data_IF_726064915427
#
_entry.id   IF_726064915427
#
_cell.length_a   1.000
_cell.length_b   1.000
_cell.length_c   1.000
_cell.angle_alpha   90.00
_cell.angle_beta   90.00
_cell.angle_gamma   90.00
#
_symmetry.space_group_name_H-M   'P 1'
#
loop_
_entity.id
_entity.type
_entity.pdbx_description
1 polymer ?
#
# COMPACT_ATOMS: atom_id res chain seq x y z
N UNK A 1 -4.47 13.11 3.54
CA UNK A 1 -4.82 12.18 5.01
C UNK A 1 -6.22 12.09 5.16
N UNK A 2 -7.14 12.61 4.03
CA UNK A 2 -7.91 13.11 4.84
C UNK A 2 -9.11 12.66 3.41
N UNK A 3 -9.77 11.89 3.35
CA UNK A 3 -11.50 11.94 1.96
C UNK A 3 -12.16 12.97 2.40
N UNK A 4 -13.13 13.17 1.06
CA UNK A 4 -14.39 14.33 1.23
C UNK A 4 -14.93 14.13 2.41
N UNK A 5 -15.72 15.19 2.86
CA UNK A 5 -16.56 15.26 3.54
C UNK A 5 -17.21 14.05 3.63
N UNK A 6 -18.20 14.00 2.45
CA UNK A 6 -18.82 12.66 2.55
C UNK A 6 -18.61 11.69 2.87
N UNK A 7 -17.45 10.87 2.62
CA UNK A 7 -16.74 9.97 3.49
C UNK A 7 -16.28 10.15 4.38
N UNK A 8 -16.57 11.18 5.60
CA UNK A 8 -16.51 11.14 7.10
C UNK A 8 -16.84 9.93 7.90
N UNK A 9 -18.17 9.54 7.57
CA UNK A 9 -18.38 7.97 8.63
C UNK A 9 -17.14 7.13 8.37
N UNK A 10 -16.82 6.95 6.98
CA UNK A 10 -15.50 6.04 6.87
C UNK A 10 -14.21 6.21 7.49
N UNK A 11 -13.75 7.23 7.53
CA UNK A 11 -12.38 8.21 8.56
C UNK A 11 -13.00 7.98 10.24
N UNK A 12 -13.57 8.09 10.63
CA UNK A 12 -14.15 8.10 11.75
C UNK A 12 -14.16 6.91 12.51
N UNK A 13 -14.82 5.70 11.98
CA UNK A 13 -14.23 4.15 12.19
C UNK A 13 -13.05 4.33 11.89
N UNK A 14 -12.37 4.04 11.07
CA UNK A 14 -10.94 4.38 10.89
C UNK A 14 -10.09 5.14 12.08
N UNK A 15 -10.20 6.09 11.98
CA UNK A 15 -9.35 6.58 13.11
C UNK A 15 -9.54 6.40 14.75
N UNK A 16 -10.54 5.36 15.15
CA UNK A 16 -11.20 5.57 16.26
C UNK A 16 -11.02 3.38 16.30
N UNK A 17 -10.40 2.97 14.92
CA UNK A 17 -10.52 1.50 14.67
C UNK A 17 -9.85 0.67 16.00
N UNK A 18 -8.40 0.83 16.46
CA UNK A 18 -8.07 0.30 17.77
C UNK A 18 -8.78 -0.01 19.16
N UNK A 19 -9.90 1.45 19.11
CA UNK A 19 -10.59 1.71 20.60
C UNK A 19 -12.05 0.48 20.32
N UNK A 20 -12.66 0.53 18.97
CA UNK A 20 -13.81 0.32 18.65
C UNK A 20 -13.46 -1.52 18.49
N UNK A 21 -12.32 -2.04 17.97
CA UNK A 21 -11.83 -3.31 18.19
C UNK A 21 -12.16 -3.60 19.58
N UNK A 22 -11.18 -2.85 20.29
CA UNK A 22 -10.78 -3.38 21.74
C UNK A 22 -12.13 -3.42 23.00
N UNK A 23 -12.97 -2.19 22.94
CA UNK A 23 -14.43 -1.99 23.08
C UNK A 23 -15.56 -2.93 22.65
N UNK A 24 -14.91 -3.94 21.68
CA UNK A 24 -16.32 -5.16 20.81
C UNK A 24 -17.08 -4.02 19.96
N UNK A 25 -16.89 -2.66 19.79
CA UNK A 25 -18.13 -1.50 19.06
C UNK A 25 -18.06 -1.99 17.59
N UNK A 26 -17.21 -2.16 17.20
CA UNK A 26 -16.64 -2.01 15.84
C UNK A 26 -17.98 -2.37 15.00
N UNK A 27 -18.52 -3.73 15.19
CA UNK A 27 -19.56 -4.34 14.78
C UNK A 27 -20.86 -3.27 13.79
N UNK A 28 -21.01 -2.99 15.48
CA UNK A 28 -22.62 -1.96 15.56
C UNK A 28 -22.32 -0.81 15.49
N UNK A 29 -20.93 -0.13 15.12
CA UNK A 29 -20.72 0.91 14.31
C UNK A 29 -21.13 0.91 13.21
N UNK A 30 -20.14 0.00 12.45
CA UNK A 30 -20.38 -0.76 10.92
C UNK A 30 -21.48 -0.83 10.49
N UNK A 31 -22.60 -1.42 11.38
CA UNK A 31 -23.79 -1.73 10.95
C UNK A 31 -24.56 -0.87 10.99
N UNK A 32 -24.48 0.58 11.37
CA UNK A 32 -24.92 1.82 11.19
C UNK A 32 -24.79 2.71 10.29
N UNK A 33 -23.43 2.60 9.77
CA UNK A 33 -22.84 2.88 8.77
C UNK A 33 -23.77 3.32 7.40
N UNK A 34 -23.68 4.24 6.97
CA UNK A 34 -24.72 4.78 5.56
C UNK A 34 -24.18 4.18 4.64
N UNK A 35 -25.13 3.62 3.14
CA UNK A 35 -24.60 3.61 2.31
C UNK A 35 -24.27 4.51 1.52
N UNK A 36 -22.51 4.73 1.27
CA UNK A 36 -21.96 5.85 0.77
C UNK A 36 -21.52 5.21 -0.77
N UNK A 37 -21.80 5.70 -2.05
CA UNK A 37 -21.47 5.36 -2.97
C UNK A 37 -20.23 6.31 -4.00
N UNK A 38 -19.53 5.66 -4.57
CA UNK A 38 -17.62 6.36 -4.69
C UNK A 38 -17.47 7.15 -5.33
N UNK A 39 -18.68 7.90 -6.05
CA UNK A 39 -18.88 8.62 -7.13
C UNK A 39 -17.81 10.38 -6.93
N UNK A 40 -18.04 10.59 -5.58
CA UNK A 40 -17.47 11.99 -5.35
C UNK A 40 -15.41 11.12 -5.26
N UNK A 41 -15.21 10.21 -5.47
CA UNK A 41 -13.63 9.45 -5.26
C UNK A 41 -13.23 9.94 -6.62
N UNK A 42 -12.62 10.80 -7.06
CA UNK A 42 -12.21 11.49 -8.86
C UNK A 42 -11.06 11.21 -8.32
N UNK A 43 -10.15 11.29 -7.23
CA UNK A 43 -8.25 11.22 -7.82
C UNK A 43 -8.19 9.85 -7.48
N UNK A 44 -7.41 9.21 -7.88
CA UNK A 44 -6.43 8.36 -7.85
C UNK A 44 -6.00 8.12 -6.09
N UNK A 45 -5.49 9.02 -5.45
CA UNK A 45 -5.23 9.27 -3.91
C UNK A 45 -6.35 9.09 -2.95
N UNK A 46 -7.43 9.48 -3.43
CA UNK A 46 -8.57 9.34 -2.60
C UNK A 46 -9.19 7.80 -3.03
N UNK A 47 -9.32 7.71 -3.85
CA UNK A 47 -9.37 6.31 -4.28
C UNK A 47 -8.74 5.33 -3.48
N UNK A 48 -7.47 5.62 -3.19
CA UNK A 48 -6.30 4.75 -2.48
C UNK A 48 -6.57 4.92 -1.26
N UNK A 49 -7.00 5.89 -0.70
CA UNK A 49 -7.37 6.03 1.05
C UNK A 49 -8.60 5.40 1.00
N UNK A 50 -9.68 5.40 0.31
CA UNK A 50 -10.79 4.86 0.56
C UNK A 50 -10.35 3.09 0.43
N UNK A 51 -9.67 2.52 -0.75
CA UNK A 51 -9.69 1.32 -0.20
C UNK A 51 -8.61 1.21 0.94
N UNK A 52 -7.70 1.53 1.19
CA UNK A 52 -7.22 1.17 2.99
C UNK A 52 -8.33 1.66 3.41
N UNK A 53 -8.98 2.37 4.04
CA UNK A 53 -9.69 2.53 4.79
C UNK A 53 -10.92 1.65 4.84
N UNK A 54 -11.73 0.96 3.90
CA UNK A 54 -12.47 -0.04 4.05
C UNK A 54 -11.87 -1.56 4.13
N UNK A 55 -11.23 -1.14 3.78
CA UNK A 55 -9.90 -2.84 3.96
C UNK A 55 -9.91 -2.84 5.20
N UNK A 56 -8.99 -1.80 6.42
CA UNK A 56 -8.74 -1.91 7.50
C UNK A 56 -10.26 -2.47 8.34
N UNK A 57 -11.00 -1.36 7.68
CA UNK A 57 -12.82 -1.71 8.78
C UNK A 57 -13.36 -2.57 8.14
N UNK A 58 -13.01 -3.49 7.17
CA UNK A 58 -13.62 -4.60 6.89
C UNK A 58 -12.55 -5.88 7.54
N UNK A 59 -11.25 -5.90 7.89
CA UNK A 59 -11.00 -6.65 8.24
C UNK A 59 -10.72 -6.76 9.49
N UNK A 60 -10.74 -5.91 10.47
CA UNK A 60 -11.53 -5.08 12.07
C UNK A 60 -12.98 -6.34 12.00
N UNK A 61 -14.03 -5.60 11.35
CA UNK A 61 -14.94 -6.23 11.43
C UNK A 61 -14.96 -7.80 11.30
N UNK A 62 -14.54 -8.23 10.30
CA UNK A 62 -14.35 -9.98 10.46
C UNK A 62 -13.74 -10.86 11.73
N UNK A 63 -12.56 -10.23 11.90
CA UNK A 63 -11.84 -10.26 13.00
C UNK A 63 -11.51 -10.46 14.33
N UNK A 64 -12.75 -9.06 14.50
CA UNK A 64 -13.27 -8.79 15.83
C UNK A 64 -13.57 -10.17 16.54
N UNK A 65 -13.25 -9.89 17.86
CA UNK A 65 -13.48 -11.18 18.94
C UNK A 65 -14.70 -10.72 19.36
N UNK A 66 -15.96 -11.65 19.31
CA UNK A 66 -17.32 -12.00 19.44
C UNK A 66 -17.41 -11.44 20.91
N UNK A 67 -19.03 -10.67 20.08
CA UNK A 67 -19.69 -9.52 21.79
C UNK A 67 -19.97 -11.06 22.99
N UNK A 68 -19.93 -12.08 22.99
CA UNK A 68 -20.11 -12.56 24.27
C UNK A 68 -18.65 -13.64 24.38
N UNK A 69 -18.55 -13.27 25.84
CA UNK A 69 -17.45 -14.48 26.42
C UNK A 69 -17.89 -15.38 26.47
N UNK A 70 -17.04 -16.39 26.18
CA UNK A 70 -17.44 -17.84 26.42
C UNK A 70 -18.18 -18.53 27.05
N UNK A 71 -19.08 -18.33 27.72
CA UNK A 71 -19.70 -19.39 28.90
C UNK A 71 -18.86 -20.86 28.88
N UNK A 72 -18.22 -20.85 29.59
CA UNK A 72 -17.52 -22.04 30.12
C UNK A 72 -16.69 -23.15 28.67
N UNK A 73 -15.45 -23.28 28.59
CA UNK A 73 -14.98 -24.09 27.86
C UNK A 73 -15.09 -24.85 26.88
N UNK A 74 -15.27 -23.70 25.82
CA UNK A 74 -15.53 -24.72 24.70
C UNK A 74 -14.50 -24.04 23.59
N UNK A 75 -13.79 -24.96 23.26
CA UNK A 75 -12.62 -24.14 22.18
C UNK A 75 -13.05 -23.66 20.85
N UNK A 76 -13.92 -22.77 20.48
CA UNK A 76 -14.45 -22.20 19.33
C UNK A 76 -14.52 -20.62 19.13
N UNK A 77 -12.87 -20.38 19.17
CA UNK A 77 -12.69 -19.33 18.15
C UNK A 77 -13.42 -19.49 16.67
N UNK A 78 -13.62 -20.34 15.79
CA UNK A 78 -14.65 -20.18 14.85
C UNK A 78 -15.54 -20.23 14.77
N UNK A 79 -16.13 -19.84 15.88
CA UNK A 79 -17.93 -20.06 15.66
C UNK A 79 -18.09 -18.35 15.13
N UNK A 80 -17.03 -17.81 15.96
CA UNK A 80 -17.22 -15.75 15.87
C UNK A 80 -16.94 -15.08 14.92
N UNK A 81 -16.15 -15.37 13.55
CA UNK A 81 -15.84 -14.83 12.61
C UNK A 81 -17.01 -14.52 12.02
N UNK A 82 -17.24 -13.25 12.13
CA UNK A 82 -18.13 -13.03 11.04
C UNK A 82 -17.93 -13.21 9.17
N UNK A 83 -19.05 -14.27 8.61
CA UNK A 83 -19.19 -14.82 7.43
C UNK A 83 -19.18 -13.67 6.06
N UNK A 84 -20.09 -12.65 7.05
CA UNK A 84 -21.32 -11.77 5.96
C UNK A 84 -21.04 -10.57 6.17
N UNK A 85 -21.13 -9.34 4.86
CA UNK A 85 -20.43 -8.38 5.55
C UNK A 85 -21.85 -7.51 5.38
N UNK A 86 -21.69 -6.59 5.73
CA UNK A 86 -23.24 -5.46 5.44
C UNK A 86 -22.48 -5.14 4.04
N UNK A 87 -24.08 -4.90 3.68
CA UNK A 87 -24.05 -3.98 2.21
C UNK A 87 -22.88 -2.52 2.27
N UNK A 88 -23.50 -1.90 3.42
CA UNK A 88 -22.70 -0.34 3.41
C UNK A 88 -21.35 -0.33 3.41
N UNK A 89 -20.77 -1.09 3.83
CA UNK A 89 -19.09 -1.64 3.71
C UNK A 89 -18.81 -2.19 2.51
N UNK A 90 -19.21 -3.56 2.02
CA UNK A 90 -18.67 -4.48 0.89
C UNK A 90 -19.11 -4.23 -0.33
N UNK A 91 -20.14 -3.03 -0.89
CA UNK A 91 -20.44 -2.57 -2.31
C UNK A 91 -19.48 -1.39 -2.21
N UNK A 92 -19.64 -0.40 -1.24
CA UNK A 92 -18.51 0.75 -1.72
C UNK A 92 -16.59 0.37 -1.66
N UNK A 93 -16.27 -0.70 -1.10
CA UNK A 93 -15.15 -1.65 -1.03
C UNK A 93 -14.70 -2.37 -2.48
N UNK A 94 -15.99 -3.37 -3.42
CA UNK A 94 -15.69 -3.88 -4.08
C UNK A 94 -15.99 -2.62 -5.03
N UNK A 95 -16.63 -1.96 -5.16
CA UNK A 95 -16.76 -0.48 -6.48
C UNK A 95 -15.02 0.06 -6.31
N UNK A 96 -14.88 0.73 -4.93
CA UNK A 96 -12.98 1.25 -5.36
C UNK A 96 -11.98 0.03 -5.50
N UNK A 97 -12.35 -1.16 -4.84
CA UNK A 97 -11.05 -2.20 -5.69
C UNK A 97 -11.12 -2.19 -6.92
N UNK A 98 -12.56 -2.07 -7.55
CA UNK A 98 -12.83 -2.37 -9.15
C UNK A 98 -12.18 -1.42 -9.80
N UNK A 99 -12.65 -0.19 -9.42
CA UNK A 99 -11.67 1.41 -9.91
C UNK A 99 -10.72 1.21 -9.91
N UNK A 100 -9.77 0.56 -9.21
CA UNK A 100 -8.17 0.21 -8.67
C UNK A 100 -7.36 -0.76 -9.18
N UNK A 101 -8.49 -2.01 -9.74
CA UNK A 101 -7.56 -3.08 -10.23
C UNK A 101 -7.22 -3.87 -9.08
N UNK A 102 -7.68 -3.87 -7.67
CA UNK A 102 -7.08 -4.52 -6.62
C UNK A 102 -8.36 -5.45 -6.24
N UNK A 103 -8.00 -6.29 -5.66
CA UNK A 103 -9.16 -7.32 -4.84
C UNK A 103 -9.32 -6.91 -3.60
N UNK A 104 -10.68 -6.59 -3.10
CA UNK A 104 -11.98 -6.12 -1.97
C UNK A 104 -11.44 -6.77 -0.65
N UNK A 105 -9.59 -6.89 -0.73
CA UNK A 105 -9.43 -7.20 0.89
C UNK A 105 -8.01 -6.07 0.98
N UNK A 106 -7.39 -6.65 2.29
CA UNK A 106 -6.77 -5.52 2.42
C UNK A 106 -5.88 -5.96 2.21
N UNK A 107 -4.53 -5.34 1.53
CA UNK A 107 -3.12 -5.58 0.79
C UNK A 107 -1.75 -5.29 1.73
N UNK A 108 -0.79 -5.99 1.11
CA UNK A 108 0.84 -5.50 1.70
C UNK A 108 0.87 -3.57 0.99
N UNK A 109 0.32 -3.33 -0.22
CA UNK A 109 0.32 -2.11 -0.33
C UNK A 109 -0.62 -1.30 -0.12
N UNK A 110 -2.26 -1.87 0.83
CA UNK A 110 -2.75 -0.97 1.97
C UNK A 110 -1.98 -0.92 2.82
N UNK A 111 -0.99 -1.91 3.61
CA UNK A 111 -0.87 -1.53 5.39
C UNK A 111 0.76 -0.89 5.20
N UNK A 112 1.04 -0.61 4.07
CA UNK A 112 2.85 -0.47 4.14
C UNK A 112 2.66 0.54 3.09
N UNK A 113 2.62 0.34 2.11
CA UNK A 113 2.94 1.62 0.84
C UNK A 113 2.09 2.76 1.01
N UNK A 114 1.16 2.59 1.31
CA UNK A 114 -0.06 3.58 1.34
C UNK A 114 -0.39 4.24 2.60
N UNK A 115 -0.37 3.24 3.81
CA UNK A 115 -0.27 3.63 5.15
C UNK A 115 0.76 4.71 5.73
N UNK A 116 0.99 5.68 5.44
CA UNK A 116 1.85 6.84 5.95
C UNK A 116 1.71 8.13 6.06
N UNK A 117 1.90 8.96 6.72
CA UNK A 117 2.11 10.32 6.65
C UNK A 117 2.92 11.27 7.44
N UNK A 118 3.46 12.45 7.06
CA UNK A 118 3.92 13.01 7.84
C UNK A 118 3.41 13.34 9.02
N UNK A 119 4.15 13.26 10.82
CA UNK A 119 3.93 14.00 12.05
C UNK A 119 4.14 16.04 11.68
N UNK A 120 5.02 16.13 11.16
CA UNK A 120 4.62 17.55 11.07
C UNK A 120 4.66 18.03 9.46
N UNK A 121 3.82 18.65 9.34
CA UNK A 121 4.22 19.73 8.06
C UNK A 121 4.30 20.66 8.06
N UNK A 122 4.66 21.42 8.91
CA UNK A 122 5.90 22.36 9.31
C UNK A 122 7.26 22.81 8.41
N UNK A 123 7.71 21.59 7.64
CA UNK A 123 8.69 22.07 6.37
C UNK A 123 8.41 21.55 5.24
N UNK A 124 7.93 22.74 5.17
CA UNK A 124 7.36 22.85 3.45
C UNK A 124 6.00 21.92 2.85
N UNK A 125 5.97 20.83 3.43
CA UNK A 125 5.02 19.65 2.95
C UNK A 125 3.53 19.21 3.62
N UNK A 126 2.77 20.25 3.39
CA UNK A 126 1.45 19.53 3.64
C UNK A 126 1.51 18.14 3.95
N UNK A 127 0.99 17.29 5.01
CA UNK A 127 0.43 16.04 5.33
C UNK A 127 0.45 14.87 3.97
N UNK A 128 1.14 14.51 3.25
CA UNK A 128 0.92 13.71 2.75
C UNK A 128 1.14 12.21 2.82
N UNK A 129 0.16 11.50 1.57
CA UNK A 129 0.33 10.29 1.64
C UNK A 129 1.00 10.13 0.45
N UNK A 130 2.06 9.27 0.60
CA UNK A 130 2.89 9.24 -0.47
C UNK A 130 3.22 7.64 -0.82
N UNK A 131 3.38 7.07 -2.40
CA UNK A 131 3.19 5.98 -2.51
C UNK A 131 4.66 5.39 -3.24
N UNK A 132 5.27 4.28 -2.66
CA UNK A 132 6.14 3.84 -3.90
C UNK A 132 5.51 3.74 -4.88
N UNK A 133 5.69 4.50 -5.92
CA UNK A 133 5.59 4.87 -7.34
C UNK A 133 7.08 4.48 -8.07
N UNK A 134 7.17 3.36 -8.81
CA UNK A 134 8.72 2.91 -9.50
C UNK A 134 8.51 3.62 -10.78
N UNK A 135 9.12 4.62 -11.18
CA UNK A 135 8.93 4.94 -12.28
C UNK A 135 10.22 5.18 -13.01
N UNK A 136 9.70 5.15 -14.61
CA UNK A 136 10.67 5.60 -15.56
C UNK A 136 11.38 3.75 -15.73
N UNK A 137 11.07 2.94 -15.26
CA UNK A 137 11.59 1.52 -15.86
C UNK A 137 11.07 1.66 -17.51
N UNK A 138 12.02 1.49 -18.12
CA UNK A 138 12.00 1.04 -19.48
C UNK A 138 12.89 0.08 -19.23
N UNK A 139 12.20 -1.06 -19.90
CA UNK A 139 12.96 -2.59 -20.17
C UNK A 139 12.57 -2.41 -21.83
N UNK A 140 13.80 -2.46 -23.01
CA UNK A 140 13.77 -2.71 -23.95
C UNK A 140 13.61 -4.19 -24.48
N UNK A 141 12.97 -4.41 -25.40
CA UNK A 141 13.31 -5.96 -25.52
C UNK A 141 12.73 -6.53 -27.10
N UNK A 142 14.04 -6.91 -27.59
CA UNK A 142 13.67 -7.29 -29.37
C UNK A 142 12.60 -7.93 -29.30
N UNK A 143 11.99 -7.59 -30.67
CA UNK A 143 10.68 -8.65 -30.91
C UNK A 143 10.88 -9.54 -31.57
N UNK A 144 10.71 -10.82 -30.89
CA UNK A 144 11.37 -12.15 -31.65
C UNK A 144 10.00 -12.75 -32.70
N UNK A 145 10.00 -12.71 -33.72
CA UNK A 145 8.98 -12.77 -35.04
C UNK A 145 9.07 -11.59 -35.73
N UNK A 146 9.79 -10.67 -36.24
CA UNK A 146 9.55 -10.20 -37.37
C UNK A 146 10.47 -10.95 -38.28
N UNK A 147 9.85 -11.71 -39.25
CA UNK A 147 10.25 -12.07 -40.67
C UNK A 147 11.26 -11.12 -40.97
N UNK A 148 12.37 -11.62 -41.32
CA UNK A 148 13.42 -11.11 -42.36
C UNK A 148 12.99 -9.75 -43.17
N UNK A 149 13.68 -8.89 -43.03
CA UNK A 149 13.31 -7.62 -43.81
C UNK A 149 12.49 -6.26 -42.67
N UNK A 150 12.20 -6.22 -41.68
CA UNK A 150 12.00 -5.45 -40.69
C UNK A 150 12.28 -4.44 -39.54
N UNK A 151 12.61 -3.14 -40.07
CA UNK A 151 13.86 -2.52 -39.50
C UNK A 151 13.68 -2.39 -37.88
N UNK A 152 15.09 -2.54 -37.09
CA UNK A 152 15.48 -2.83 -36.11
C UNK A 152 15.20 -1.38 -35.04
N UNK A 153 14.57 -0.45 -35.45
CA UNK A 153 14.08 0.34 -34.87
C UNK A 153 12.58 0.80 -34.08
N UNK A 154 12.23 -0.50 -34.22
CA UNK A 154 10.55 -0.72 -33.20
C UNK A 154 10.83 -1.16 -32.23
N UNK A 155 11.52 -0.33 -31.06
CA UNK A 155 11.36 -0.24 -29.87
C UNK A 155 9.96 -0.48 -29.18
N UNK A 156 9.34 -1.89 -29.21
CA UNK A 156 7.89 -1.27 -27.84
C UNK A 156 8.25 -1.15 -26.55
N UNK A 157 8.23 0.29 -26.40
CA UNK A 157 7.80 0.31 -24.70
C UNK A 157 7.01 -0.31 -23.83
N UNK A 158 7.19 -1.33 -22.66
CA UNK A 158 6.28 -1.83 -21.78
C UNK A 158 5.83 -0.39 -21.28
N UNK A 159 4.98 0.42 -21.55
CA UNK A 159 3.92 1.50 -21.03
C UNK A 159 2.96 0.91 -19.84
N UNK A 160 4.12 0.80 -18.54
CA UNK A 160 3.53 0.77 -17.26
C UNK A 160 1.98 1.77 -16.92
N UNK A 161 0.78 1.19 -17.17
CA UNK A 161 -0.17 1.51 -17.07
C UNK A 161 -0.59 3.07 -16.56
N UNK A 162 -1.00 3.86 -17.24
CA UNK A 162 -1.03 5.03 -16.68
C UNK A 162 -1.87 5.99 -14.79
N UNK A 163 -2.84 4.38 -14.89
CA UNK A 163 -3.49 4.46 -13.53
C UNK A 163 -2.07 4.24 -12.11
N UNK A 164 -0.97 3.78 -12.96
CA UNK A 164 0.50 4.12 -11.95
C UNK A 164 0.95 5.26 -11.60
N UNK A 165 1.05 6.36 -12.76
CA UNK A 165 1.89 6.78 -12.94
C UNK A 165 0.91 8.20 -12.38
N UNK A 166 1.45 8.26 -11.05
CA UNK A 166 0.77 9.75 -10.03
C UNK A 166 2.17 10.67 -10.14
N UNK A 167 1.72 12.17 -10.59
CA UNK A 167 2.87 12.55 -11.43
C UNK A 167 3.81 13.20 -10.34
N UNK A 168 3.60 12.91 -8.66
CA UNK A 168 4.28 13.51 -7.63
C UNK A 168 5.02 12.43 -6.98
N UNK A 169 6.68 12.18 -6.50
CA UNK A 169 6.56 11.40 -6.41
C UNK A 169 8.37 12.53 -5.33
N UNK A 170 7.57 12.83 -3.98
CA UNK A 170 8.82 12.94 -3.47
C UNK A 170 9.96 12.19 -2.74
N UNK A 171 11.17 12.32 -2.82
CA UNK A 171 12.12 12.30 -2.13
C UNK A 171 11.72 11.76 -0.74
N UNK A 172 11.62 11.03 -0.13
CA UNK A 172 11.52 10.86 1.04
C UNK A 172 12.91 10.68 1.35
N UNK A 173 13.57 11.89 2.08
CA UNK A 173 14.46 12.43 1.91
C UNK A 173 15.54 11.75 3.64
N UNK A 174 16.87 11.68 3.00
CA UNK A 174 17.39 10.74 3.59
C UNK A 174 17.77 10.62 5.21
N UNK A 175 16.63 10.89 5.81
CA UNK A 175 16.45 11.36 7.70
C UNK A 175 15.64 10.34 7.52
N UNK A 176 15.74 9.72 8.63
CA UNK A 176 15.11 8.70 9.80
C UNK A 176 13.49 8.72 9.55
N UNK A 177 12.34 7.93 9.53
CA UNK A 177 11.33 7.14 9.22
C UNK A 177 10.65 7.97 10.80
N UNK A 178 11.39 8.61 12.02
CA UNK A 178 11.08 9.25 12.89
C UNK A 178 9.51 10.57 12.73
N UNK A 179 9.77 10.95 11.81
CA UNK A 179 8.85 12.03 10.97
C UNK A 179 7.56 10.97 10.67
N UNK A 180 7.56 9.74 10.18
CA UNK A 180 5.94 9.13 9.94
C UNK A 180 5.38 8.35 10.77
N UNK A 181 3.95 8.58 10.62
CA UNK A 181 3.05 7.76 11.40
C UNK A 181 1.99 7.42 10.13
N UNK A 182 1.37 5.89 10.95
CA UNK A 182 0.48 5.13 9.68
C UNK A 182 -0.78 5.89 10.02
N UNK A 183 -1.63 5.89 9.10
CA UNK A 183 -3.10 6.87 9.01
C UNK A 183 -3.79 6.32 9.57
N UNK A 184 -4.03 4.74 9.31
CA UNK A 184 -5.01 3.47 10.13
C UNK A 184 -4.55 2.37 11.00
N UNK A 185 -4.35 1.85 12.09
CA UNK A 185 -3.70 1.02 12.73
C UNK A 185 -4.98 -0.17 13.25
N UNK A 186 -4.30 -1.28 13.49
CA UNK A 186 -5.13 -2.21 14.18
C UNK A 186 -4.58 -1.78 16.20
N UNK A 187 -5.36 -2.69 16.89
CA UNK A 187 -4.87 -2.94 18.35
C UNK A 187 -3.48 -3.57 18.18
N UNK A 188 -2.77 -2.78 19.07
CA UNK A 188 -1.19 -3.56 18.54
C UNK A 188 -0.18 -2.30 19.38
N UNK A 189 -0.42 -1.11 19.47
CA UNK A 189 0.32 -0.39 19.92
C UNK A 189 1.76 -0.05 19.13
N UNK A 190 2.69 0.84 19.92
CA UNK A 190 3.75 0.91 19.26
C UNK A 190 5.01 -0.23 18.57
N UNK A 191 3.98 -1.89 18.91
CA UNK A 191 4.96 -2.79 18.21
C UNK A 191 4.37 -2.81 16.51
N UNK A 192 3.25 -2.99 16.83
CA UNK A 192 2.35 -2.56 15.31
C UNK A 192 2.77 -1.78 14.56
N UNK A 193 3.28 -0.19 14.90
CA UNK A 193 3.30 0.47 14.60
C UNK A 193 4.87 1.00 14.21
N UNK A 194 5.63 0.28 15.06
CA UNK A 194 7.29 0.22 14.54
C UNK A 194 7.23 -0.79 13.14
N UNK A 195 6.79 -2.19 13.45
CA UNK A 195 6.44 -3.16 12.33
C UNK A 195 6.20 -2.66 10.63
N UNK A 196 4.92 -1.94 10.73
CA UNK A 196 4.79 -1.36 9.65
C UNK A 196 5.77 0.17 9.09
N UNK A 197 6.16 0.76 9.73
CA UNK A 197 7.46 1.87 9.66
C UNK A 197 8.77 1.03 9.00
N UNK A 198 8.78 0.59 9.81
CA UNK A 198 10.47 -0.69 9.44
C UNK A 198 9.76 -1.77 7.72
N UNK A 199 8.79 -1.99 7.93
CA UNK A 199 8.61 -2.50 6.46
C UNK A 199 8.33 -1.26 5.54
N UNK A 200 8.07 -0.42 5.92
CA UNK A 200 7.82 0.85 4.77
C UNK A 200 9.56 1.27 4.11
N UNK A 201 10.33 1.49 5.53
CA UNK A 201 11.72 1.64 5.22
C UNK A 201 12.34 0.57 4.15
N UNK A 202 12.07 -1.02 4.70
CA UNK A 202 12.36 -1.81 3.50
C UNK A 202 12.05 -1.83 2.07
N UNK A 203 11.28 -1.53 1.93
CA UNK A 203 11.00 -1.08 0.90
C UNK A 203 11.23 -0.08 -0.17
N UNK A 204 11.20 0.94 0.89
CA UNK A 204 12.24 2.37 0.38
C UNK A 204 13.45 1.90 0.13
N UNK A 205 14.32 1.41 0.59
CA UNK A 205 15.78 0.57 0.26
C UNK A 205 15.53 -0.01 -0.79
N UNK A 206 14.51 -1.02 -1.39
CA UNK A 206 14.50 -1.28 -2.67
C UNK A 206 14.53 -0.69 -3.70
N UNK A 207 14.59 0.45 -3.68
CA UNK A 207 14.07 1.17 -4.54
C UNK A 207 14.69 1.62 -5.80
N UNK A 208 16.56 1.72 -5.30
CA UNK A 208 17.53 1.66 -6.50
C UNK A 208 17.84 0.47 -6.75
N UNK A 209 17.68 -0.81 -6.07
CA UNK A 209 18.04 -2.53 -6.39
C UNK A 209 16.60 -2.68 -7.85
N UNK A 210 15.85 -2.41 -7.60
CA UNK A 210 14.60 -2.64 -8.84
C UNK A 210 14.84 -1.94 -9.82
N UNK A 211 15.27 -0.33 -9.85
CA UNK A 211 15.85 0.42 -10.79
C UNK A 211 17.24 -0.06 -11.46
N UNK A 212 18.17 -0.51 -10.77
CA UNK A 212 19.31 -1.16 -10.84
C UNK A 212 19.23 -2.57 -11.51
N UNK A 213 18.02 -3.53 -11.58
CA UNK A 213 17.68 -4.58 -12.35
C UNK A 213 17.32 -4.40 -13.35
N UNK A 214 16.53 -2.98 -13.85
CA UNK A 214 15.67 -2.83 -15.17
C UNK A 214 17.53 -2.39 -15.86
N UNK A 215 18.18 -1.88 -15.68
CA UNK A 215 19.77 -1.25 -16.10
C UNK A 215 20.23 -2.28 -16.06
N UNK A 216 20.43 -3.75 -15.16
CA UNK A 216 21.41 -4.85 -15.66
C UNK A 216 20.55 -5.53 -16.56
N UNK A 217 19.28 -5.56 -17.10
CA UNK A 217 18.23 -6.38 -17.83
C UNK A 217 18.48 -5.50 -19.54
N UNK A 218 18.73 -4.23 -19.12
CA UNK A 218 18.65 -3.64 -20.53
C UNK A 218 20.47 -3.73 -20.73
N UNK A 219 21.42 -3.47 -19.81
CA UNK A 219 22.82 -3.65 -20.35
C UNK A 219 23.53 -5.08 -20.93
N UNK A 220 22.70 -6.34 -20.53
CA UNK A 220 22.78 -7.26 -21.31
C UNK A 220 22.34 -7.57 -22.64
N UNK A 221 21.01 -6.57 -23.07
CA UNK A 221 20.17 -6.40 -24.16
C UNK A 221 21.05 -5.66 -25.05
N UNK A 222 21.77 -4.66 -24.19
CA UNK A 222 22.97 -3.89 -25.37
C UNK A 222 24.20 -4.22 -25.03
N UNK A 223 24.84 -5.40 -25.14
CA UNK A 223 26.18 -5.72 -24.52
C UNK A 223 26.93 -4.40 -24.12
N UNK A 224 26.76 -4.31 -22.61
CA UNK A 224 27.33 -3.31 -22.37
C UNK A 224 27.86 -3.76 -20.98
N UNK A 225 29.89 -4.03 -20.68
CA UNK A 225 29.91 -5.02 -19.69
C UNK A 225 30.15 -4.22 -18.87
N UNK A 226 30.24 -2.71 -18.58
CA UNK A 226 30.36 -1.54 -17.38
C UNK A 226 29.49 -1.02 -17.11
N UNK A 227 28.15 -1.19 -18.01
CA UNK A 227 26.73 -0.73 -17.66
C UNK A 227 26.26 -1.81 -16.17
N UNK A 228 26.11 -2.87 -16.81
CA UNK A 228 25.53 -4.33 -16.40
C UNK A 228 26.88 -4.63 -14.98
N UNK A 229 27.99 -4.34 -14.84
CA UNK A 229 28.76 -4.36 -13.67
C UNK A 229 28.17 -2.84 -12.31
N UNK A 230 28.05 -1.81 -13.14
CA UNK A 230 27.44 -0.81 -12.28
C UNK A 230 26.22 -1.01 -11.82
N UNK A 231 25.51 -1.78 -12.73
CA UNK A 231 23.83 -2.28 -12.02
C UNK A 231 24.03 -3.09 -10.89
N UNK A 232 24.93 -4.01 -11.14
CA UNK A 232 24.91 -5.05 -10.30
C UNK A 232 25.96 -4.63 -9.09
N UNK A 233 26.81 -3.30 -9.09
CA UNK A 233 27.03 -2.90 -7.84
C UNK A 233 25.98 -1.68 -7.42
N UNK A 234 25.23 -1.35 -7.96
CA UNK A 234 24.20 -0.55 -7.13
C UNK A 234 23.48 -1.96 -6.96
N UNK A 235 22.98 -2.53 -7.17
CA UNK A 235 22.14 -3.82 -6.52
C UNK A 235 22.29 -4.46 -5.38
N UNK A 236 23.64 -4.90 -5.41
CA UNK A 236 24.41 -5.60 -3.88
C UNK A 236 24.12 -4.04 -3.42
N UNK A 237 24.52 -2.82 -3.37
CA UNK A 237 24.35 -1.87 -2.03
C UNK A 237 22.61 -1.54 -1.56
N UNK A 238 21.66 -1.75 -2.83
CA UNK A 238 20.22 -1.90 -2.40
C UNK A 238 20.29 -3.25 -1.51
N UNK A 239 20.90 -4.03 -1.44
CA UNK A 239 20.50 -5.75 -0.32
C UNK A 239 21.06 -4.81 0.21
N UNK A 240 22.32 -4.91 0.77
CA UNK A 240 22.57 -4.48 2.03
C UNK A 240 22.21 -3.11 2.95
N UNK A 241 21.31 -1.98 2.35
CA UNK A 241 20.76 -0.84 2.94
C UNK A 241 19.02 -1.94 3.27
N UNK A 242 18.25 -2.56 2.97
CA UNK A 242 17.49 -3.63 2.87
C UNK A 242 17.94 -4.48 4.11
N UNK A 243 18.68 -5.04 3.89
CA UNK A 243 19.26 -6.03 5.70
C UNK A 243 19.67 -4.92 6.61
N UNK A 244 19.90 -4.00 6.22
CA UNK A 244 19.96 -3.12 7.94
C UNK A 244 19.02 -2.62 8.29
N UNK A 245 17.94 -1.83 6.97
CA UNK A 245 16.71 -1.49 7.55
C UNK A 245 16.06 -2.56 8.16
N UNK A 246 15.84 -3.70 7.92
CA UNK A 246 15.02 -4.93 8.07
C UNK A 246 16.19 -4.84 9.60
N UNK A 247 17.13 -4.99 9.92
CA UNK A 247 17.72 -5.26 11.20
C UNK A 247 16.87 -4.03 12.66
N UNK A 248 16.45 -2.98 11.70
CA UNK A 248 15.40 -2.16 12.77
C UNK A 248 14.21 -2.46 13.21
N UNK A 249 13.56 -3.68 12.70
CA UNK A 249 12.86 -4.75 13.86
C UNK A 249 12.70 -4.88 14.66
N UNK A 250 14.15 -5.43 15.65
CA UNK A 250 14.73 -5.48 17.02
C UNK A 250 14.78 -4.44 17.46
#
# INVERSE_FOLDING_TARGET
KELPDHYRPWMEIANRLPHLIGSHQLRAQVNEMPLLNCQFLTGYREQRLAHLVLSFITMGYVWQDGEAQPKENVLIVWIYICKVLPRTLALPLVEVSRNLGLPPILLHSDVVLANWATRNPGRKNPGFVSYFVIRDVHIYYPIYGAKEGVNLNTSSKITVPRSFLSTHSENIGAGNCKNLDPIVLFPGGESLRGFILVTVLVEKAAVPGIKALVQAVNAVLLPSPDSLLQALQQLRLSIQDITRSLGQMH
#
